data_IF_482473140470
#
_entry.id   IF_482473140470
#
_cell.length_a   1.000
_cell.length_b   1.000
_cell.length_c   1.000
_cell.angle_alpha   90.00
_cell.angle_beta   90.00
_cell.angle_gamma   90.00
#
_symmetry.space_group_name_H-M   'P 1'
#
loop_
_entity.id
_entity.type
_entity.pdbx_description
1 polymer ?
#
# COMPACT_ATOMS: atom_id res chain seq x y z
N UNK A 1 -4.23 -17.91 21.20
CA UNK A 1 -3.50 -19.38 20.55
C UNK A 1 -1.76 -19.18 20.29
N UNK A 2 -1.25 -20.02 20.78
CA UNK A 2 0.41 -19.71 20.89
C UNK A 2 0.84 -20.70 19.71
N UNK A 3 1.51 -20.16 18.85
CA UNK A 3 2.36 -20.26 18.10
C UNK A 3 3.55 -20.65 18.20
N UNK A 4 3.95 -21.57 18.52
CA UNK A 4 5.70 -22.40 18.87
C UNK A 4 6.23 -22.32 17.56
N UNK A 5 7.31 -21.09 17.17
CA UNK A 5 8.48 -21.03 16.67
C UNK A 5 8.99 -22.28 16.98
N UNK A 6 9.10 -23.51 15.92
CA UNK A 6 9.89 -24.83 16.19
C UNK A 6 11.27 -24.70 16.00
N UNK A 7 12.12 -23.55 15.71
CA UNK A 7 13.49 -23.04 15.60
C UNK A 7 13.89 -22.80 17.00
N UNK A 8 13.30 -21.79 17.53
CA UNK A 8 13.81 -21.15 18.89
C UNK A 8 13.24 -21.71 20.31
N UNK A 9 12.62 -22.71 20.28
CA UNK A 9 11.85 -23.50 21.52
C UNK A 9 10.91 -21.73 22.36
N UNK A 10 10.86 -20.44 21.60
CA UNK A 10 10.61 -19.71 22.07
C UNK A 10 9.22 -19.29 22.53
N UNK A 11 8.38 -19.47 23.16
CA UNK A 11 6.67 -19.28 23.44
C UNK A 11 6.48 -17.99 22.88
N UNK A 12 6.26 -17.78 22.03
CA UNK A 12 5.42 -16.45 21.52
C UNK A 12 4.29 -16.50 21.60
N UNK A 13 3.47 -15.17 22.54
CA UNK A 13 2.60 -15.25 22.71
C UNK A 13 1.81 -14.75 21.27
N UNK A 14 0.68 -15.93 20.72
CA UNK A 14 0.29 -15.31 19.56
C UNK A 14 -0.78 -14.08 19.79
N UNK A 15 -0.67 -13.26 18.76
CA UNK A 15 -1.09 -11.85 18.37
C UNK A 15 -2.81 -11.92 19.36
N UNK A 16 -2.78 -10.84 19.48
CA UNK A 16 -4.24 -11.11 20.73
C UNK A 16 -5.28 -11.06 19.51
N UNK A 17 -6.59 -11.84 19.79
CA UNK A 17 -7.29 -11.74 19.13
C UNK A 17 -8.09 -10.45 18.94
N UNK A 18 -7.54 -9.69 17.33
CA UNK A 18 -8.31 -7.85 17.55
C UNK A 18 -10.13 -8.30 17.17
N UNK A 19 -10.45 -7.77 18.50
CA UNK A 19 -11.84 -7.72 18.37
C UNK A 19 -12.52 -6.35 17.93
N UNK A 20 -13.99 -6.06 17.76
CA UNK A 20 -14.26 -4.21 17.43
C UNK A 20 -14.16 -3.80 18.66
N UNK A 21 -14.46 -4.78 19.79
CA UNK A 21 -14.41 -3.62 21.39
C UNK A 21 -12.91 -3.67 21.67
N UNK A 22 -12.21 -4.37 21.37
CA UNK A 22 -10.74 -4.08 21.48
C UNK A 22 -10.34 -2.97 21.08
N UNK A 23 -10.36 -2.59 19.68
CA UNK A 23 -10.04 -1.62 19.05
C UNK A 23 -10.79 -0.60 18.81
N UNK A 24 -12.03 -0.34 17.78
CA UNK A 24 -12.91 0.09 17.58
C UNK A 24 -13.07 1.64 18.71
N UNK A 25 -13.73 0.77 19.91
CA UNK A 25 -14.79 1.39 20.88
C UNK A 25 -13.02 1.86 22.07
N UNK A 26 -11.77 1.61 21.75
CA UNK A 26 -10.81 2.68 22.51
C UNK A 26 -10.68 3.83 21.80
N UNK A 27 -10.90 3.39 20.70
CA UNK A 27 -10.36 4.89 19.83
C UNK A 27 -11.66 5.64 20.05
N UNK A 28 -11.02 6.72 20.58
CA UNK A 28 -12.17 8.27 20.83
C UNK A 28 -11.86 9.03 19.43
N UNK A 29 -13.35 9.71 19.53
CA UNK A 29 -13.65 10.40 17.94
C UNK A 29 -13.26 9.99 16.68
N UNK A 30 -13.71 8.65 16.41
CA UNK A 30 -13.94 8.10 14.71
C UNK A 30 -15.23 8.53 14.10
N UNK A 31 -15.18 9.14 13.08
CA UNK A 31 -16.53 9.83 12.57
C UNK A 31 -17.13 8.42 12.33
N UNK A 32 -18.29 8.77 11.86
CA UNK A 32 -19.49 7.22 11.53
C UNK A 32 -19.44 6.68 10.57
N UNK A 33 -18.48 6.84 9.76
CA UNK A 33 -17.59 6.50 8.16
C UNK A 33 -16.57 5.27 9.06
N UNK A 34 -15.50 6.14 9.54
CA UNK A 34 -14.44 5.05 10.25
C UNK A 34 -14.92 4.39 10.93
N UNK A 35 -16.02 4.71 12.28
CA UNK A 35 -16.45 3.63 13.09
C UNK A 35 -16.96 2.45 12.63
N UNK A 36 -17.90 2.63 11.17
CA UNK A 36 -18.78 1.49 10.49
C UNK A 36 -17.37 0.64 9.75
N UNK A 37 -16.55 1.43 9.12
CA UNK A 37 -15.12 0.49 8.61
C UNK A 37 -14.67 -0.30 9.82
N UNK A 38 -14.35 0.51 10.85
CA UNK A 38 -13.35 -0.64 11.90
C UNK A 38 -14.35 -2.05 12.59
N UNK A 39 -15.32 -1.34 12.78
CA UNK A 39 -16.27 -2.41 13.11
C UNK A 39 -16.61 -3.89 12.17
N UNK A 40 -16.17 -3.65 10.88
CA UNK A 40 -15.88 -4.39 9.53
C UNK A 40 -14.68 -5.07 9.59
N UNK A 41 -13.48 -4.74 10.11
CA UNK A 41 -12.26 -4.40 10.00
C UNK A 41 -11.59 -4.14 10.77
N UNK A 42 -11.44 -4.80 11.99
CA UNK A 42 -10.95 -4.17 13.01
C UNK A 42 -9.49 -4.46 13.08
N UNK A 43 -9.01 -5.76 12.46
CA UNK A 43 -7.46 -6.07 12.24
C UNK A 43 -6.66 -5.43 11.18
N UNK A 44 -7.74 -4.87 10.58
CA UNK A 44 -7.02 -3.95 9.19
C UNK A 44 -6.69 -2.64 10.53
N UNK A 45 -7.96 -2.05 10.83
CA UNK A 45 -7.52 -0.78 11.61
C UNK A 45 -6.59 -0.81 12.40
N UNK A 46 -6.36 -1.85 13.34
CA UNK A 46 -5.35 -1.72 14.47
C UNK A 46 -3.93 -1.95 13.58
N UNK A 47 -3.71 -2.61 12.18
CA UNK A 47 -2.37 -2.46 11.80
C UNK A 47 -2.31 -1.17 10.74
N UNK A 48 -3.30 0.05 10.52
CA UNK A 48 -3.46 1.60 10.37
C UNK A 48 -3.18 1.89 11.58
N UNK A 49 -3.12 1.95 12.62
CA UNK A 49 -2.94 2.36 14.15
C UNK A 49 -1.56 2.39 14.17
N UNK A 50 -0.84 1.35 13.96
CA UNK A 50 0.64 1.31 14.07
C UNK A 50 0.90 1.67 12.92
N UNK A 51 0.56 1.96 11.83
CA UNK A 51 1.55 2.42 10.52
C UNK A 51 1.13 3.85 11.45
N UNK A 52 0.46 4.45 11.46
CA UNK A 52 0.18 6.07 12.53
C UNK A 52 1.38 5.94 12.74
N UNK A 53 1.68 5.39 13.92
CA UNK A 53 2.72 5.58 14.93
C UNK A 53 4.11 5.48 14.35
N UNK A 54 4.22 4.29 13.58
CA UNK A 54 5.37 4.16 12.40
C UNK A 54 5.86 5.17 11.75
N UNK A 55 4.69 6.40 11.03
CA UNK A 55 4.77 7.52 10.52
C UNK A 55 5.11 8.41 11.24
N UNK A 56 4.44 8.56 12.74
CA UNK A 56 4.75 9.65 13.60
C UNK A 56 6.74 9.64 14.27
N UNK A 57 6.87 8.42 14.46
CA UNK A 57 8.76 8.21 14.51
C UNK A 57 9.42 8.54 13.06
N UNK A 58 8.69 8.31 12.53
CA UNK A 58 9.79 8.88 11.02
C UNK A 58 9.55 10.36 10.84
N UNK A 59 8.37 10.80 10.87
CA UNK A 59 8.56 12.09 11.01
C UNK A 59 9.68 12.62 11.93
N UNK A 60 9.44 12.41 13.04
CA UNK A 60 10.03 12.70 14.74
C UNK A 60 11.72 12.76 13.80
N UNK A 61 11.67 11.32 13.07
CA UNK A 61 13.46 11.08 12.96
C UNK A 61 14.01 12.16 11.52
N UNK A 62 13.32 12.46 10.79
CA UNK A 62 12.92 13.36 9.35
C UNK A 62 13.53 14.83 10.54
N UNK A 63 12.34 15.45 10.71
CA UNK A 63 12.77 16.41 11.50
C UNK A 63 13.17 17.13 13.26
N UNK A 64 14.01 16.13 13.12
CA UNK A 64 14.95 16.32 14.91
C UNK A 64 15.62 17.48 14.75
N UNK A 65 16.15 17.93 13.95
CA UNK A 65 17.10 18.97 13.68
C UNK A 65 16.06 20.47 13.71
N UNK A 66 14.49 20.20 13.42
CA UNK A 66 14.11 21.24 13.29
C UNK A 66 13.24 21.90 14.47
N UNK A 67 13.32 23.10 14.56
CA UNK A 67 12.54 23.58 15.63
C UNK A 67 11.11 22.96 16.04
N UNK A 68 10.50 22.58 15.03
CA UNK A 68 9.17 21.56 14.98
C UNK A 68 9.66 20.07 14.93
N UNK A 69 9.13 19.47 15.85
CA UNK A 69 10.15 17.92 15.21
C UNK A 69 8.87 17.13 15.69
N UNK A 70 8.16 17.34 15.13
CA UNK A 70 6.99 16.34 15.40
C UNK A 70 6.12 15.76 16.84
N UNK A 71 7.00 16.22 17.94
CA UNK A 71 7.09 15.65 19.42
C UNK A 71 5.25 15.40 19.70
N UNK A 72 4.84 16.84 19.04
CA UNK A 72 3.24 17.44 19.54
C UNK A 72 1.93 16.13 18.81
N UNK A 73 2.62 15.26 17.77
CA UNK A 73 2.17 14.14 16.82
C UNK A 73 1.98 12.78 17.56
N UNK A 74 2.77 12.55 19.11
CA UNK A 74 2.38 11.65 19.37
C UNK A 74 1.45 10.55 19.93
N UNK A 75 0.48 11.38 20.34
CA UNK A 75 -1.10 11.16 20.99
C UNK A 75 -2.19 11.18 19.70
N UNK A 76 -1.70 11.38 18.63
CA UNK A 76 -2.42 10.96 17.75
C UNK A 76 -3.95 9.41 17.82
N UNK A 77 -2.66 8.76 18.63
CA UNK A 77 -3.17 7.22 18.42
C UNK A 77 -4.44 7.32 19.58
N UNK A 78 -4.96 8.77 20.00
CA UNK A 78 -5.86 8.57 20.85
C UNK A 78 -6.81 9.47 20.40
N UNK A 79 -7.02 10.54 19.27
CA UNK A 79 -7.63 11.37 18.22
C UNK A 79 -7.20 11.92 17.29
N UNK A 80 -7.53 11.69 16.09
CA UNK A 80 -6.88 12.77 15.43
C UNK A 80 -7.67 13.67 14.41
N UNK A 81 -8.36 14.86 15.97
CA UNK A 81 -9.11 15.70 15.60
C UNK A 81 -8.79 16.81 16.03
N UNK A 82 -7.53 16.67 17.02
CA UNK A 82 -7.07 17.50 18.39
C UNK A 82 -5.63 18.77 17.93
N UNK A 83 -5.50 18.33 16.62
CA UNK A 83 -4.08 19.37 16.76
C UNK A 83 -4.22 20.39 15.73
N UNK A 84 -4.30 21.62 16.36
CA UNK A 84 -4.54 22.60 15.12
C UNK A 84 -3.91 22.76 14.12
N UNK A 85 -2.27 22.21 13.91
CA UNK A 85 -1.27 21.87 12.91
C UNK A 85 -2.07 21.21 12.19
N UNK A 86 -2.86 19.71 11.77
CA UNK A 86 -3.42 18.73 11.25
C UNK A 86 -4.60 19.44 10.29
N UNK A 87 -5.54 20.48 11.66
CA UNK A 87 -6.62 20.73 11.09
C UNK A 87 -6.41 22.09 10.26
N UNK A 88 -5.64 22.95 10.50
CA UNK A 88 -5.40 23.94 9.21
C UNK A 88 -4.16 23.37 8.84
N UNK A 89 -4.61 22.61 7.56
CA UNK A 89 -3.74 22.17 6.53
C UNK A 89 -2.47 23.27 5.75
N UNK A 90 -2.29 24.74 5.91
CA UNK A 90 -1.72 25.69 5.49
C UNK A 90 -0.24 25.17 5.91
N UNK A 91 0.48 24.60 6.65
CA UNK A 91 2.07 24.38 7.00
C UNK A 91 2.89 23.73 6.07
N UNK A 92 3.82 24.01 5.80
CA UNK A 92 4.88 22.72 5.48
C UNK A 92 4.86 21.64 5.98
N UNK A 93 4.97 21.77 7.37
CA UNK A 93 4.90 20.66 8.53
C UNK A 93 3.93 19.57 8.42
N UNK A 94 2.50 20.58 7.96
CA UNK A 94 1.44 19.93 8.36
C UNK A 94 1.18 18.71 7.02
N UNK A 95 1.74 19.54 5.65
CA UNK A 95 1.93 18.60 4.66
C UNK A 95 2.55 17.92 4.21
N UNK A 96 3.91 17.51 5.25
CA UNK A 96 4.78 16.27 5.16
C UNK A 96 4.03 15.50 6.44
N UNK A 97 3.24 15.84 7.36
CA UNK A 97 2.97 14.86 8.00
C UNK A 97 1.76 13.73 8.25
N UNK A 98 1.03 14.67 6.98
CA UNK A 98 -0.29 14.17 6.14
C UNK A 98 0.36 13.21 5.39
N UNK A 99 1.30 13.68 4.05
CA UNK A 99 1.42 12.54 3.77
C UNK A 99 2.68 10.90 4.37
N UNK A 100 2.98 11.16 5.34
CA UNK A 100 3.86 10.32 6.35
C UNK A 100 2.66 9.88 7.04
N UNK A 101 1.55 10.26 7.65
CA UNK A 101 0.57 9.41 7.60
C UNK A 101 -0.23 8.57 7.18
N UNK A 102 -0.22 9.41 5.86
CA UNK A 102 -0.92 8.33 4.68
C UNK A 102 0.03 7.17 4.27
N UNK A 103 1.03 7.41 3.77
CA UNK A 103 2.18 6.38 3.69
C UNK A 103 2.34 5.02 4.57
N UNK A 104 2.36 5.99 5.62
CA UNK A 104 2.37 4.87 6.96
C UNK A 104 1.19 3.68 7.14
N UNK A 105 0.22 4.32 7.16
CA UNK A 105 -1.21 3.40 7.30
C UNK A 105 -1.09 2.61 5.92
N UNK A 106 -0.84 3.08 4.62
CA UNK A 106 -1.01 2.42 3.45
C UNK A 106 0.37 1.28 3.60
N UNK A 107 1.15 1.57 3.71
CA UNK A 107 2.79 0.55 4.19
C UNK A 107 2.23 -0.48 5.26
N UNK A 108 1.69 -0.12 5.99
CA UNK A 108 1.85 -0.88 7.26
C UNK A 108 0.11 -1.97 7.23
N UNK A 109 -0.61 -1.63 6.54
CA UNK A 109 -2.01 -2.50 6.11
C UNK A 109 -1.52 -3.44 4.93
N UNK A 110 -0.92 -2.76 3.75
CA UNK A 110 0.24 -3.56 2.54
C UNK A 110 0.67 -4.87 3.34
N UNK A 111 1.68 -4.50 4.35
CA UNK A 111 2.77 -5.48 4.73
C UNK A 111 1.63 -6.40 5.63
N UNK A 112 1.13 -6.12 6.49
CA UNK A 112 -0.02 -6.83 7.04
C UNK A 112 -0.89 -7.86 6.31
N UNK A 113 -1.18 -7.68 5.13
CA UNK A 113 -1.71 -8.60 4.73
C UNK A 113 -1.05 -9.27 3.47
N UNK A 114 0.16 -9.17 3.34
CA UNK A 114 1.44 -10.37 2.87
C UNK A 114 1.70 -11.19 3.79
N UNK A 115 1.95 -10.33 5.32
CA UNK A 115 2.20 -11.16 6.03
C UNK A 115 0.87 -12.59 6.57
N UNK A 116 -0.23 -12.39 6.32
CA UNK A 116 -1.21 -12.78 6.92
C UNK A 116 -2.44 -12.70 7.82
N UNK A 117 -1.70 -11.22 8.25
CA UNK A 117 -2.47 -11.37 9.49
C UNK A 117 -3.80 -10.33 9.48
N UNK A 118 -4.23 -10.09 8.05
CA UNK A 118 -5.46 -9.52 7.77
C UNK A 118 -6.28 -10.38 6.88
N UNK A 119 -7.67 -10.59 7.50
CA UNK A 119 -8.55 -11.82 6.50
C UNK A 119 -8.72 -11.42 5.48
N UNK A 120 -9.11 -10.11 5.38
CA UNK A 120 -9.61 -9.17 4.22
C UNK A 120 -8.57 -8.73 2.73
N UNK A 121 -8.02 -9.54 2.71
CA UNK A 121 -6.86 -9.63 1.60
C UNK A 121 -5.35 -10.54 1.89
N UNK A 122 -4.63 -10.64 0.59
CA UNK A 122 -3.46 -11.40 0.76
C UNK A 122 -2.61 -11.03 -0.46
N UNK A 123 -1.71 -11.92 -0.63
CA UNK A 123 -0.28 -11.37 -1.48
C UNK A 123 -0.98 -10.83 -2.94
N UNK A 124 -0.49 -9.82 -3.30
CA UNK A 124 -0.66 -9.70 -4.94
C UNK A 124 -0.30 -9.99 -5.92
N UNK A 125 -0.55 -11.37 -5.86
CA UNK A 125 -0.30 -12.69 -7.09
C UNK A 125 -1.02 -12.33 -8.41
N UNK A 126 -2.10 -12.06 -8.05
CA UNK A 126 -3.33 -12.04 -9.40
C UNK A 126 -3.35 -10.94 -10.15
N UNK A 127 -2.40 -10.23 -10.03
CA UNK A 127 -2.01 -8.70 -10.54
C UNK A 127 -1.01 -8.55 -11.61
N UNK A 128 -0.25 -9.42 -10.77
CA UNK A 128 1.55 -9.57 -12.08
C UNK A 128 1.06 -10.55 -12.78
N UNK A 129 0.10 -11.41 -12.98
CA UNK A 129 -0.57 -12.55 -14.14
C UNK A 129 -1.17 -11.58 -14.95
N UNK A 130 -2.00 -10.85 -14.61
CA UNK A 130 -2.79 -9.53 -15.44
C UNK A 130 -1.91 -8.85 -16.28
N UNK A 131 -0.62 -8.32 -15.54
CA UNK A 131 -0.13 -7.15 -16.13
C UNK A 131 1.08 -8.24 -17.38
N UNK A 132 2.08 -9.09 -16.74
CA UNK A 132 2.53 -9.65 -17.67
C UNK A 132 1.61 -10.42 -19.20
N UNK A 133 0.24 -10.83 -18.49
CA UNK A 133 -0.39 -10.81 -20.30
C UNK A 133 -0.66 -9.54 -20.99
N UNK A 134 -1.00 -8.35 -19.96
CA UNK A 134 -1.01 -7.30 -20.71
C UNK A 134 0.09 -7.09 -21.69
N UNK A 135 1.39 -7.00 -20.97
CA UNK A 135 2.72 -6.62 -21.66
C UNK A 135 3.00 -7.74 -22.84
N UNK A 136 2.40 -9.47 -22.19
CA UNK A 136 3.04 -9.98 -23.69
C UNK A 136 2.01 -9.81 -24.96
N UNK A 137 0.90 -9.41 -24.62
CA UNK A 137 -0.14 -8.87 -25.50
C UNK A 137 -0.01 -7.52 -26.13
N UNK A 138 0.98 -6.36 -25.22
CA UNK A 138 1.11 -5.20 -26.30
C UNK A 138 2.24 -5.96 -26.83
N UNK A 139 3.85 -6.54 -26.41
CA UNK A 139 4.47 -6.74 -27.45
C UNK A 139 4.14 -7.51 -28.43
N UNK A 140 3.55 -8.43 -28.60
CA UNK A 140 2.87 -8.90 -29.70
C UNK A 140 2.50 -8.12 -30.70
N UNK A 141 0.99 -7.15 -30.05
CA UNK A 141 0.70 -5.92 -31.02
C UNK A 141 2.19 -5.07 -31.57
N UNK A 142 3.22 -4.88 -30.61
CA UNK A 142 4.16 -4.27 -31.38
C UNK A 142 4.83 -4.83 -32.61
N UNK A 143 5.09 -6.22 -32.60
CA UNK A 143 5.83 -7.08 -33.19
C UNK A 143 4.93 -7.23 -34.93
N UNK A 144 3.26 -7.04 -34.56
CA UNK A 144 2.62 -7.08 -35.65
C UNK A 144 2.70 -5.83 -36.24
N UNK A 145 2.99 -4.83 -35.76
CA UNK A 145 3.05 -3.28 -36.43
C UNK A 145 3.94 -2.96 -37.21
N UNK A 146 5.34 -3.84 -36.75
CA UNK A 146 6.51 -3.80 -37.34
C UNK A 146 6.42 -4.73 -38.88
N UNK A 147 5.94 -5.57 -38.76
CA UNK A 147 5.84 -6.90 -40.08
C UNK A 147 4.73 -6.24 -40.57
N UNK A 148 4.08 -4.99 -40.20
CA UNK A 148 2.85 -4.39 -41.17
C UNK A 148 3.31 -2.76 -42.01
N UNK A 149 5.08 -2.61 -41.56
CA UNK A 149 5.55 -1.76 -42.14
C UNK A 149 6.74 -1.55 -42.94
N UNK A 150 6.63 -3.34 -43.53
CA UNK A 150 7.82 -3.63 -44.23
C UNK A 150 6.87 -3.95 -45.66
N UNK A 151 8.02 -3.08 -46.82
CA UNK A 151 7.47 -3.55 -47.98
C UNK A 151 6.95 -4.71 -48.12
N UNK A 152 5.99 -5.03 -49.10
CA UNK A 152 5.39 -6.05 -49.52
C UNK A 152 6.57 -6.81 -50.14
N UNK A 153 7.09 -7.11 -51.06
CA UNK A 153 8.34 -7.55 -51.44
C UNK A 153 9.09 -8.46 -50.29
N UNK A 154 8.96 -8.28 -48.98
CA UNK A 154 9.47 -8.65 -47.79
C UNK A 154 8.71 -9.63 -46.97
N UNK A 155 7.49 -9.52 -47.45
CA UNK A 155 6.28 -10.32 -46.52
C UNK A 155 6.46 -11.80 -47.06
N UNK A 156 6.67 -12.41 -45.74
CA UNK A 156 6.50 -13.87 -46.03
C UNK A 156 4.93 -14.27 -46.51
N UNK A 157 4.64 -14.71 -47.06
CA UNK A 157 3.55 -15.10 -47.46
C UNK A 157 3.61 -16.95 -46.63
N UNK A 158 4.47 -16.96 -46.08
CA UNK A 158 4.24 -18.25 -44.95
C UNK A 158 4.05 -18.45 -43.64
N UNK A 159 3.23 -19.29 -43.30
CA UNK A 159 2.62 -19.30 -42.39
C UNK A 159 3.87 -19.48 -40.54
N UNK A 160 4.10 -18.49 -39.97
CA UNK A 160 5.39 -18.32 -39.30
C UNK A 160 5.56 -19.67 -38.07
N UNK A 161 6.07 -20.83 -39.11
CA UNK A 161 6.34 -21.95 -39.08
C UNK A 161 7.96 -22.19 -39.28
N UNK A 162 8.57 -21.05 -39.34
CA UNK A 162 10.27 -21.33 -39.46
C UNK A 162 11.14 -20.40 -39.08
N UNK A 163 10.65 -19.98 -37.64
CA UNK A 163 11.52 -19.91 -36.81
C UNK A 163 11.74 -20.93 -35.87
N UNK A 164 12.61 -21.53 -36.01
CA UNK A 164 13.24 -22.46 -35.34
C UNK A 164 13.53 -22.18 -33.78
N UNK A 165 12.55 -22.55 -32.65
CA UNK A 165 13.21 -21.99 -31.58
C UNK A 165 14.71 -21.72 -31.48
N UNK A 166 14.88 -20.21 -30.98
CA UNK A 166 16.39 -19.79 -30.46
C UNK A 166 16.87 -20.84 -29.51
N UNK A 167 17.80 -21.70 -30.31
CA UNK A 167 18.78 -22.81 -28.98
C UNK A 167 18.07 -22.05 -27.22
N UNK A 168 18.13 -23.06 -26.82
CA UNK A 168 17.81 -22.37 -25.42
C UNK A 168 18.94 -22.18 -24.60
N UNK A 169 20.01 -22.34 -24.94
CA UNK A 169 21.17 -21.71 -24.56
C UNK A 169 21.81 -20.38 -24.65
N UNK A 170 20.80 -19.86 -25.43
CA UNK A 170 20.83 -17.90 -25.79
C UNK A 170 19.96 -17.50 -24.74
N UNK A 171 18.96 -18.17 -24.39
CA UNK A 171 17.28 -17.68 -23.60
C UNK A 171 18.15 -17.64 -22.10
N UNK A 172 18.96 -18.54 -21.70
CA UNK A 172 19.48 -19.31 -20.56
C UNK A 172 20.28 -17.95 -19.96
N UNK A 173 20.56 -16.47 -20.49
CA UNK A 173 21.51 -15.54 -19.73
C UNK A 173 19.87 -14.71 -19.29
N UNK A 174 19.13 -14.83 -19.76
CA UNK A 174 17.74 -14.04 -19.20
C UNK A 174 16.90 -14.13 -18.68
N UNK A 175 16.52 -15.47 -17.90
CA UNK A 175 15.61 -15.61 -16.38
C UNK A 175 16.51 -16.33 -15.48
N UNK A 176 17.32 -16.21 -14.73
CA UNK A 176 18.09 -17.04 -14.07
C UNK A 176 17.53 -16.62 -12.54
N UNK A 177 15.98 -15.82 -12.87
CA UNK A 177 15.49 -15.41 -11.49
C UNK A 177 14.22 -15.43 -11.58
N UNK A 178 13.38 -16.46 -10.72
CA UNK A 178 11.58 -16.42 -10.65
C UNK A 178 11.27 -15.49 -9.74
N UNK A 179 9.80 -14.55 -10.34
CA UNK A 179 9.50 -14.50 -9.28
C UNK A 179 8.39 -15.60 -7.88
N UNK A 180 9.21 -15.48 -6.54
CA UNK A 180 8.58 -16.16 -5.66
C UNK A 180 8.25 -15.25 -4.57
N UNK A 181 7.79 -15.97 -3.81
CA UNK A 181 6.96 -15.16 -2.33
C UNK A 181 5.39 -14.24 -2.45
N UNK A 182 6.08 -13.63 -1.34
CA UNK A 182 4.31 -12.83 -1.34
C UNK A 182 4.55 -11.42 -1.08
N UNK A 183 4.46 -10.92 -2.02
CA UNK A 183 4.54 -9.42 -2.54
C UNK A 183 3.33 -8.64 -1.72
N UNK A 184 3.45 -7.70 -1.30
CA UNK A 184 2.56 -6.83 -0.33
C UNK A 184 1.27 -6.30 -0.88
N UNK A 185 0.25 -6.23 -0.89
CA UNK A 185 -1.14 -5.65 -1.48
C UNK A 185 -0.99 -4.10 -1.55
N UNK A 186 -0.35 -3.49 -1.78
CA UNK A 186 -0.11 -2.25 -1.98
C UNK A 186 -1.72 -1.28 -2.22
N UNK A 187 -2.02 -2.43 -2.93
CA UNK A 187 -3.82 -1.67 -3.39
C UNK A 187 -4.37 -1.53 -2.20
N UNK A 188 -4.35 -2.43 -1.61
CA UNK A 188 -5.17 -3.33 -0.49
C UNK A 188 -4.81 -1.95 0.54
N UNK A 189 -3.51 -1.93 0.75
CA UNK A 189 -2.84 -0.62 1.73
C UNK A 189 -3.57 0.88 1.33
N UNK A 190 -3.19 1.13 0.15
CA UNK A 190 -4.05 2.57 -0.46
C UNK A 190 -5.39 2.72 -0.47
N UNK A 191 -6.41 1.40 -0.83
CA UNK A 191 -7.49 2.07 -0.64
C UNK A 191 -8.26 1.99 0.92
N UNK A 192 -7.89 1.25 1.79
CA UNK A 192 -7.82 1.64 2.92
C UNK A 192 -7.36 2.68 3.69
N UNK A 193 -6.42 2.67 3.57
CA UNK A 193 -5.30 4.43 3.85
C UNK A 193 -6.03 5.55 3.38
N UNK A 194 -7.01 5.50 2.26
CA UNK A 194 -7.53 6.75 1.57
C UNK A 194 -9.06 6.78 2.31
N UNK A 195 -9.94 5.57 2.41
CA UNK A 195 -11.20 5.36 3.24
C UNK A 195 -10.90 5.71 4.38
N UNK A 196 -9.97 5.69 4.91
CA UNK A 196 -9.78 5.61 6.67
C UNK A 196 -9.70 7.26 7.15
N UNK A 197 -8.50 7.62 6.23
CA UNK A 197 -7.73 9.11 6.31
C UNK A 197 -8.87 10.23 5.84
N UNK A 198 -9.76 9.73 5.01
CA UNK A 198 -10.04 10.99 4.08
C UNK A 198 -11.72 10.45 4.04
N UNK A 199 -12.21 10.41 5.55
CA UNK A 199 -13.48 9.54 5.81
C UNK A 199 -14.54 10.79 6.22
N UNK A 200 -14.22 11.64 6.14
CA UNK A 200 -14.79 13.06 6.22
C UNK A 200 -15.49 13.80 4.60
N UNK A 201 -16.12 12.98 4.17
CA UNK A 201 -16.95 13.48 3.09
C UNK A 201 -16.56 14.14 1.61
N UNK A 202 -17.21 14.91 1.58
CA UNK A 202 -16.33 16.06 0.23
C UNK A 202 -16.20 17.12 1.09
N UNK A 203 -14.72 17.36 0.28
CA UNK A 203 -13.92 18.72 1.06
C UNK A 203 -14.79 19.85 0.39
N UNK A 204 -15.26 20.65 1.80
CA UNK A 204 -16.02 21.85 1.57
C UNK A 204 -15.35 23.13 1.88
N UNK A 205 -13.60 23.02 2.53
CA UNK A 205 -12.59 24.16 2.57
C UNK A 205 -11.51 23.73 1.75
N UNK A 206 -10.30 25.04 1.74
CA UNK A 206 -9.03 24.71 1.15
C UNK A 206 -8.53 23.93 2.11
N UNK A 207 -8.49 23.53 3.30
CA UNK A 207 -7.95 22.61 3.92
C UNK A 207 -8.14 21.69 4.13
N UNK A 208 -9.54 21.24 4.19
CA UNK A 208 -9.50 19.65 3.52
C UNK A 208 -9.33 19.12 2.08
N UNK A 209 -9.23 20.44 1.03
CA UNK A 209 -8.76 19.62 -0.17
C UNK A 209 -7.71 19.39 -0.16
N UNK A 210 -6.36 20.56 0.34
CA UNK A 210 -5.27 20.11 0.44
C UNK A 210 -5.11 19.08 1.76
N UNK A 211 -5.88 18.54 2.96
CA UNK A 211 -5.32 17.41 3.50
C UNK A 211 -5.58 16.23 2.62
N UNK A 212 -6.45 16.04 1.92
CA UNK A 212 -6.53 15.02 0.83
C UNK A 212 -5.66 14.89 -0.09
N UNK A 213 -5.34 16.22 -0.85
CA UNK A 213 -4.25 16.50 -1.61
C UNK A 213 -2.76 15.43 -1.03
N UNK A 214 -2.26 16.22 0.40
CA UNK A 214 -1.10 15.61 0.96
C UNK A 214 -1.52 14.38 1.25
N UNK A 215 -2.23 13.77 1.49
CA UNK A 215 -3.03 12.35 2.02
C UNK A 215 -2.49 11.42 0.83
N UNK A 216 -2.85 11.97 -0.46
CA UNK A 216 -2.75 11.25 -1.65
C UNK A 216 -1.60 11.31 -2.06
N UNK A 217 -1.17 12.21 -2.36
CA UNK A 217 0.87 12.32 -2.52
C UNK A 217 1.33 10.97 -1.15
N UNK A 218 1.48 11.44 -0.26
CA UNK A 218 1.97 10.05 0.88
C UNK A 218 1.66 8.99 0.38
N UNK A 219 0.56 8.21 -0.34
CA UNK A 219 0.09 7.00 -1.02
C UNK A 219 1.11 6.87 -1.76
N UNK A 220 1.05 7.71 -2.46
CA UNK A 220 1.98 7.75 -4.18
C UNK A 220 3.59 6.90 -3.93
N UNK A 221 3.78 7.50 -2.83
CA UNK A 221 5.68 7.34 -2.63
C UNK A 221 5.92 6.14 -1.51
#
# INVERSE_FOLDING_TARGET
RVLCNDILSLKVAGDPVLTPNSVCLKLAGLSKRQMRMCVRSPDATASALQGIQVAIHECQYQLRDQRWNCSSLEGLGKVPHHNTILNRAGFRESAFSLAMLAAGVAHSVASACSMGKLRGCGCEAKRRQDDDKIRLKLTQLQLQTLQKDLPTNLRSTHPSGLLKPLPDDLSSLQETWEWGGCSHDVRFGDRFSRDWLDSRGSPRDIHARMKIHNNRVGRQV
#
